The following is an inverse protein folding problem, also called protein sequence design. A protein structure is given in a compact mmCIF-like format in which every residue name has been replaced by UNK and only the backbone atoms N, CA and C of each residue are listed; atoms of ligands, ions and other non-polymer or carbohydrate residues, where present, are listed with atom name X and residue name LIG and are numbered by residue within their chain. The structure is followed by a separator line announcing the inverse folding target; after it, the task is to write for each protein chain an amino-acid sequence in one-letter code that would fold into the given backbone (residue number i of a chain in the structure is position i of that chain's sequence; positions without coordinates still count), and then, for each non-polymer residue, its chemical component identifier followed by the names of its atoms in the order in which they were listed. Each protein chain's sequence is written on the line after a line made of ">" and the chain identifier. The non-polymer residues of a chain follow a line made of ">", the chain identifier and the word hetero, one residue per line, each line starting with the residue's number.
data_IF_870875039490
#
_entry.id   IF_870875039490
#
_cell.length_a   1.000
_cell.length_b   1.000
_cell.length_c   1.000
_cell.angle_alpha   90.00
_cell.angle_beta   90.00
_cell.angle_gamma   90.00
#
_symmetry.space_group_name_H-M   'P 1'
#
loop_
_entity.id
_entity.type
_entity.pdbx_description
1 polymer ?
#
# COMPACT_ATOMS: atom_id res chain seq x y z
N UNK A 1 2.58 -53.52 -26.69
CA UNK A 1 1.72 -53.11 -25.81
C UNK A 1 1.85 -52.91 -24.61
N UNK A 2 2.11 -51.98 -23.62
CA UNK A 2 1.96 -51.47 -22.48
C UNK A 2 0.76 -51.95 -21.53
N UNK A 3 0.47 -52.88 -20.50
CA UNK A 3 -0.30 -53.24 -20.27
C UNK A 3 -1.39 -51.91 -19.25
N UNK A 4 -2.78 -52.39 -19.82
CA UNK A 4 -4.33 -51.26 -19.12
C UNK A 4 -4.15 -50.87 -18.09
N UNK A 5 -3.28 -51.59 -16.80
CA UNK A 5 -3.12 -51.31 -15.51
C UNK A 5 -2.77 -50.65 -15.08
N UNK A 6 -1.93 -50.20 -15.89
CA UNK A 6 -1.16 -48.83 -15.18
C UNK A 6 -1.83 -47.45 -15.53
N UNK A 7 -2.29 -46.96 -16.36
CA UNK A 7 -3.45 -45.88 -16.99
C UNK A 7 -4.53 -46.06 -15.54
N UNK A 8 -5.10 -47.08 -14.97
CA UNK A 8 -6.23 -46.87 -13.87
C UNK A 8 -5.41 -46.56 -12.63
N UNK A 9 -4.30 -46.83 -12.19
CA UNK A 9 -3.54 -46.55 -11.10
C UNK A 9 -3.65 -44.96 -11.11
N UNK A 10 -2.70 -44.49 -12.57
CA UNK A 10 -2.72 -43.09 -12.50
C UNK A 10 -3.54 -42.31 -12.54
N UNK A 11 -4.93 -42.74 -13.23
CA UNK A 11 -5.96 -41.73 -13.24
C UNK A 11 -6.82 -41.40 -11.74
N UNK A 12 -6.63 -43.01 -11.16
CA UNK A 12 -7.19 -42.78 -9.53
C UNK A 12 -6.79 -41.97 -8.65
N UNK A 13 -5.38 -41.52 -8.52
CA UNK A 13 -4.60 -40.99 -7.92
C UNK A 13 -4.67 -39.37 -8.47
N UNK A 14 -4.34 -39.26 -9.72
CA UNK A 14 -3.82 -37.69 -10.03
C UNK A 14 -5.58 -37.16 -10.01
N UNK A 15 -6.82 -37.82 -10.52
CA UNK A 15 -7.80 -37.07 -10.74
C UNK A 15 -8.27 -36.69 -9.09
N UNK A 16 -7.97 -37.13 -7.88
CA UNK A 16 -8.57 -36.59 -6.84
C UNK A 16 -7.46 -35.25 -6.69
N UNK A 17 -6.27 -35.40 -7.12
CA UNK A 17 -5.07 -34.36 -6.87
C UNK A 17 -5.30 -33.24 -7.59
N UNK A 18 -5.84 -33.54 -8.80
CA UNK A 18 -6.41 -32.23 -9.63
C UNK A 18 -7.76 -31.48 -8.91
N UNK A 19 -8.76 -32.35 -8.49
CA UNK A 19 -9.76 -31.99 -7.76
C UNK A 19 -9.30 -31.05 -6.43
N UNK A 20 -8.06 -31.49 -5.58
CA UNK A 20 -7.84 -31.26 -4.43
C UNK A 20 -7.03 -29.48 -4.35
N UNK A 21 -6.23 -30.11 -5.92
CA UNK A 21 -5.42 -28.51 -5.83
C UNK A 21 -6.12 -27.32 -6.80
N UNK A 22 -7.22 -28.14 -7.69
CA UNK A 22 -8.06 -27.28 -8.14
C UNK A 22 -9.45 -26.56 -7.10
N UNK A 23 -9.74 -27.61 -6.38
CA UNK A 23 -10.62 -26.61 -4.83
C UNK A 23 -9.81 -26.00 -4.19
N UNK A 24 -8.38 -25.94 -3.91
CA UNK A 24 -7.69 -25.03 -3.27
C UNK A 24 -7.07 -23.63 -4.00
N UNK A 25 -6.75 -23.82 -4.94
CA UNK A 25 -6.70 -22.75 -6.09
C UNK A 25 -8.27 -21.66 -6.07
N UNK A 26 -9.16 -22.42 -6.30
CA UNK A 26 -10.76 -22.25 -6.24
C UNK A 26 -11.05 -21.06 -5.11
N UNK A 27 -10.87 -22.07 -3.54
CA UNK A 27 -11.12 -21.33 -3.08
C UNK A 27 -9.98 -19.95 -2.12
N UNK A 28 -8.67 -20.48 -2.71
CA UNK A 28 -7.52 -19.12 -2.31
C UNK A 28 -7.99 -17.91 -3.20
N UNK A 29 -8.43 -18.12 -4.82
CA UNK A 29 -8.46 -16.94 -5.70
C UNK A 29 -10.18 -16.21 -5.70
N UNK A 30 -10.87 -17.02 -5.58
CA UNK A 30 -12.47 -16.42 -5.45
C UNK A 30 -12.65 -16.87 -4.46
N UNK A 31 -13.26 -17.54 -3.20
CA UNK A 31 -13.55 -17.20 -2.52
C UNK A 31 -13.29 -16.42 -1.11
N UNK A 32 -12.02 -16.99 -1.11
CA UNK A 32 -11.21 -16.27 0.29
C UNK A 32 -11.13 -14.52 -0.06
N UNK A 33 -11.19 -14.18 -0.92
CA UNK A 33 -10.93 -12.90 -1.43
C UNK A 33 -12.44 -12.26 -1.31
N UNK A 34 -13.20 -13.17 -1.80
CA UNK A 34 -14.63 -12.46 -1.58
C UNK A 34 -14.74 -12.34 -0.03
N UNK A 35 -14.68 -12.89 0.90
CA UNK A 35 -14.74 -13.56 2.10
C UNK A 35 -14.12 -11.97 2.55
N UNK A 36 -12.86 -12.03 2.42
CA UNK A 36 -12.49 -10.68 3.28
C UNK A 36 -12.55 -9.62 2.38
N UNK A 37 -13.45 -9.16 1.47
CA UNK A 37 -13.92 -8.00 0.58
C UNK A 37 -14.92 -7.52 1.92
N UNK A 38 -15.88 -8.72 1.72
CA UNK A 38 -17.20 -8.64 2.39
C UNK A 38 -16.86 -7.99 4.09
N UNK A 39 -15.78 -8.52 4.76
CA UNK A 39 -15.40 -8.41 5.93
C UNK A 39 -15.11 -7.29 6.18
N UNK A 40 -14.59 -6.46 5.26
CA UNK A 40 -14.07 -5.26 5.53
C UNK A 40 -14.80 -4.17 5.76
N UNK A 41 -14.97 -3.10 6.28
CA UNK A 41 -15.79 -1.99 6.30
C UNK A 41 -15.23 -0.71 5.20
N UNK A 42 -15.82 -0.49 3.99
CA UNK A 42 -16.22 0.62 3.09
C UNK A 42 -16.49 1.86 2.83
N UNK A 43 -15.23 2.85 2.91
CA UNK A 43 -15.79 4.14 2.84
C UNK A 43 -15.28 5.24 1.99
N UNK A 44 -16.04 5.91 1.30
CA UNK A 44 -15.63 7.60 1.03
C UNK A 44 -15.01 8.36 1.68
N UNK A 45 -14.14 8.99 2.00
CA UNK A 45 -14.22 10.07 3.08
C UNK A 45 -13.78 11.33 1.50
N UNK A 46 -14.35 12.47 2.16
CA UNK A 46 -15.17 13.58 1.35
C UNK A 46 -14.18 14.84 1.93
N UNK A 47 -13.35 15.19 1.78
CA UNK A 47 -12.80 16.77 1.70
C UNK A 47 -11.60 17.50 0.84
N UNK A 48 -12.63 18.99 1.27
CA UNK A 48 -11.77 19.92 -0.03
C UNK A 48 -12.22 19.59 -1.62
N UNK A 49 -13.47 19.00 -2.04
CA UNK A 49 -13.67 18.57 -3.19
C UNK A 49 -12.80 16.88 -4.08
N UNK A 50 -12.27 16.37 -2.64
CA UNK A 50 -11.54 15.16 -3.57
C UNK A 50 -12.02 14.25 -2.11
N UNK A 51 -12.59 13.03 -3.21
CA UNK A 51 -12.80 11.94 -2.47
C UNK A 51 -12.44 10.76 -2.43
N UNK A 52 -11.71 10.31 -1.49
CA UNK A 52 -10.50 9.15 -1.36
C UNK A 52 -11.42 7.85 -0.50
N UNK A 53 -11.42 6.57 -1.43
CA UNK A 53 -11.52 5.66 -1.15
C UNK A 53 -10.69 4.80 0.02
N UNK A 54 -11.51 4.53 1.18
CA UNK A 54 -10.78 3.75 2.17
C UNK A 54 -11.60 2.16 2.09
N UNK A 55 -10.68 1.36 2.71
CA UNK A 55 -11.32 0.13 3.35
C UNK A 55 -10.84 -0.26 4.64
N UNK A 56 -11.32 -0.42 5.46
CA UNK A 56 -10.94 -0.48 6.77
C UNK A 56 -11.35 -1.61 7.75
N UNK A 57 -10.99 -1.97 9.07
CA UNK A 57 -11.23 -2.47 10.14
C UNK A 57 -10.56 -2.69 11.33
N UNK A 58 -11.47 -3.03 12.26
CA UNK A 58 -11.29 -3.01 13.80
C UNK A 58 -10.54 -4.15 14.13
N UNK A 59 -9.99 -3.72 15.54
CA UNK A 59 -9.39 -4.99 16.14
C UNK A 59 -10.25 -6.19 16.45
N UNK A 60 -10.03 -7.33 16.04
CA UNK A 60 -11.00 -8.50 16.29
C UNK A 60 -11.25 -8.46 18.29
N UNK A 61 -10.53 -7.95 18.87
CA UNK A 61 -10.76 -8.18 20.22
C UNK A 61 -10.93 -6.35 20.38
N UNK A 62 -12.29 -6.06 20.67
CA UNK A 62 -13.22 -4.69 21.45
C UNK A 62 -12.55 -5.08 23.12
N UNK A 63 -11.38 -3.64 23.45
CA UNK A 63 -11.43 -4.66 24.72
C UNK A 63 -11.44 -2.69 25.00
N UNK A 64 -11.65 -2.63 26.90
CA UNK A 64 -11.29 -0.41 27.21
C UNK A 64 -10.40 -0.30 27.32
N UNK A 65 -9.08 -0.63 25.61
CA UNK A 65 -8.44 -0.26 25.35
C UNK A 65 -8.35 0.37 23.88
N UNK A 66 -7.20 1.30 23.55
CA UNK A 66 -7.00 2.38 22.68
C UNK A 66 -6.43 1.42 21.50
N UNK A 67 -6.58 1.35 20.66
CA UNK A 67 -5.34 0.15 19.65
C UNK A 67 -4.40 1.00 18.64
N UNK A 68 -2.88 0.92 17.97
CA UNK A 68 -2.82 1.13 17.14
C UNK A 68 -3.50 1.20 15.74
N UNK A 69 -2.82 1.97 14.88
CA UNK A 69 -3.40 2.42 13.54
C UNK A 69 -2.26 1.77 12.66
N UNK A 70 -2.68 1.00 11.84
CA UNK A 70 -1.38 0.41 10.28
C UNK A 70 -2.67 0.70 9.00
N UNK A 71 -1.79 1.99 8.36
CA UNK A 71 -2.46 2.28 7.23
C UNK A 71 -1.55 1.75 6.14
N UNK A 72 -2.37 0.97 4.71
CA UNK A 72 -1.19 0.96 3.33
C UNK A 72 -1.83 1.54 2.39
N UNK A 73 -1.04 1.62 1.78
CA UNK A 73 -0.69 2.85 0.44
C UNK A 73 -0.19 1.72 -0.59
N UNK A 74 -0.99 1.88 -1.49
CA UNK A 74 -0.44 0.69 -2.82
C UNK A 74 0.35 1.52 -4.02
N UNK A 75 1.41 0.79 -4.58
CA UNK A 75 1.97 1.31 -5.84
C UNK A 75 1.10 1.65 -6.57
N UNK A 76 1.84 1.93 -8.32
CA UNK A 76 1.21 1.74 -9.40
C UNK A 76 0.32 0.29 -9.50
N UNK A 77 -0.54 0.12 -10.11
CA UNK A 77 -1.52 -0.80 -10.38
C UNK A 77 -1.97 -0.72 -11.99
N UNK A 78 -1.39 -1.78 -12.85
CA UNK A 78 -2.36 -1.70 -13.86
C UNK A 78 -4.06 -1.74 -14.43
N UNK A 79 -4.90 -2.47 -13.29
CA UNK A 79 -6.40 -2.45 -13.12
C UNK A 79 -6.81 -1.36 -12.22
N UNK A 80 -5.77 -0.73 -11.84
CA UNK A 80 -6.25 0.52 -10.98
C UNK A 80 -7.18 0.44 -9.62
N UNK A 81 -7.34 -1.13 -8.62
CA UNK A 81 -8.21 -1.63 -8.17
C UNK A 81 -8.18 -1.04 -6.52
N UNK A 82 -6.87 -0.36 -6.65
CA UNK A 82 -6.56 0.53 -5.75
C UNK A 82 -6.23 -0.18 -4.39
N UNK A 83 -7.23 0.01 -3.05
CA UNK A 83 -7.04 -0.15 -1.73
C UNK A 83 -7.50 -1.98 -1.18
N UNK A 84 -8.40 -1.86 -2.66
CA UNK A 84 -9.22 -3.29 -2.53
C UNK A 84 -8.08 -4.62 -3.16
N UNK A 85 -7.36 -3.98 -3.77
CA UNK A 85 -6.28 -5.40 -3.86
C UNK A 85 -5.39 -5.40 -2.51
N UNK A 86 -5.46 -4.60 -1.51
CA UNK A 86 -4.74 -5.48 0.05
C UNK A 86 -6.29 -6.21 0.46
N UNK A 87 -7.39 -5.58 0.54
CA UNK A 87 -8.38 -6.26 1.00
C UNK A 87 -8.55 -7.60 0.78
N UNK A 88 -8.45 -7.87 -0.53
CA UNK A 88 -8.96 -9.15 -1.45
C UNK A 88 -7.38 -10.27 -0.65
N UNK A 89 -6.46 -9.61 -0.46
CA UNK A 89 -4.96 -10.16 -0.10
C UNK A 89 -5.30 -11.21 1.50
N UNK A 90 -6.51 -10.57 2.19
CA UNK A 90 -6.38 -10.45 3.57
C UNK A 90 -5.90 -9.76 4.50
N UNK A 91 -4.89 -8.87 3.94
CA UNK A 91 -3.82 -7.76 5.16
C UNK A 91 -4.65 -7.45 6.00
N UNK A 92 -5.71 -6.52 5.82
CA UNK A 92 -6.59 -5.96 6.91
C UNK A 92 -6.86 -7.17 7.71
N UNK A 93 -7.36 -8.23 7.26
CA UNK A 93 -8.35 -9.29 8.23
C UNK A 93 -6.69 -9.74 9.31
N UNK A 94 -5.38 -9.89 8.90
CA UNK A 94 -4.51 -10.07 9.55
C UNK A 94 -3.94 -9.40 10.69
N UNK A 95 -4.27 -8.22 10.60
CA UNK A 95 -3.70 -7.11 11.25
C UNK A 95 -4.69 -6.77 12.65
N UNK A 96 -5.57 -7.03 11.55
CA UNK A 96 -6.91 -6.94 12.62
C UNK A 96 -6.89 -7.76 14.05
N UNK A 97 -6.66 -8.92 13.55
CA UNK A 97 -6.15 -10.01 14.24
C UNK A 97 -4.92 -10.12 15.46
N UNK A 98 -3.92 -9.32 14.98
CA UNK A 98 -2.51 -9.01 15.82
C UNK A 98 -3.04 -7.55 16.88
N UNK A 99 -4.45 -6.91 16.74
CA UNK A 99 -5.22 -5.61 17.34
C UNK A 99 -4.22 -4.76 16.62
N UNK A 100 -4.35 -4.44 15.52
CA UNK A 100 -4.13 -2.86 14.86
C UNK A 100 -5.72 -2.84 14.13
N UNK A 101 -6.10 -1.40 14.49
CA UNK A 101 -7.11 -0.88 13.28
C UNK A 101 -6.03 -0.67 12.19
N UNK A 102 -7.10 -1.97 10.87
CA UNK A 102 -6.39 -1.36 9.64
C UNK A 102 -7.06 -0.70 8.44
N UNK A 103 -6.39 -0.58 7.96
CA UNK A 103 -6.83 0.82 6.73
C UNK A 103 -6.22 0.87 5.30
N UNK A 104 -6.89 0.39 4.43
CA UNK A 104 -6.34 0.61 3.08
C UNK A 104 -6.61 1.84 2.36
N UNK A 105 -5.98 1.97 1.65
CA UNK A 105 -6.23 3.82 1.17
C UNK A 105 -5.93 3.77 -0.30
N UNK A 106 -6.86 4.30 -1.47
CA UNK A 106 -6.75 4.00 -2.82
C UNK A 106 -6.16 5.57 -3.02
N UNK A 107 -5.46 5.52 -3.65
CA UNK A 107 -4.62 6.88 -4.76
C UNK A 107 -5.46 7.50 -5.46
N UNK A 108 -5.19 8.81 -5.85
CA UNK A 108 -6.02 9.28 -6.59
C UNK A 108 -6.15 8.60 -8.42
N UNK A 109 -7.01 8.30 -8.55
CA UNK A 109 -7.52 7.70 -9.83
C UNK A 109 -7.42 6.33 -9.55
N UNK A 110 -7.35 5.92 -8.65
CA UNK A 110 -7.51 4.52 -8.18
C UNK A 110 -8.58 3.87 -7.49
N UNK A 111 -8.84 3.03 -8.04
CA UNK A 111 -10.54 2.50 -7.49
C UNK A 111 -11.66 3.06 -7.33
N UNK A 112 -12.42 3.49 -6.23
CA UNK A 112 -13.14 4.69 -5.89
C UNK A 112 -12.77 6.07 -5.77
N UNK A 113 -11.49 5.89 -5.57
CA UNK A 113 -10.86 8.05 -5.24
C UNK A 113 -11.11 8.84 -6.50
N UNK A 114 -11.75 9.93 -6.23
CA UNK A 114 -11.61 10.55 -7.42
C UNK A 114 -10.62 11.68 -7.95
N UNK A 115 -10.91 11.81 -9.30
CA UNK A 115 -9.55 12.68 -10.17
C UNK A 115 -8.84 11.37 -11.04
N UNK A 116 -7.87 12.76 -11.63
CA UNK A 116 -7.12 11.34 -12.14
C UNK A 116 -5.46 11.18 -11.43
N UNK A 117 -4.94 9.71 -12.05
CA UNK A 117 -3.87 9.66 -11.37
C UNK A 117 -2.55 10.90 -11.74
N UNK A 118 -2.15 11.02 -10.50
CA UNK A 118 -0.96 11.81 -10.47
C UNK A 118 0.60 11.41 -9.83
N UNK A 119 1.11 10.23 -10.22
CA UNK A 119 1.39 9.67 -10.01
C UNK A 119 2.73 9.69 -9.17
N UNK A 120 2.01 10.03 -7.76
CA UNK A 120 3.17 9.78 -6.63
C UNK A 120 2.59 11.84 -5.90
N UNK A 121 1.76 12.23 -6.73
CA UNK A 121 1.71 13.53 -6.46
C UNK A 121 0.65 14.10 -5.24
N UNK A 122 -0.09 15.68 -5.46
CA UNK A 122 -0.55 16.09 -4.56
C UNK A 122 -1.23 15.42 -3.80
N UNK A 123 -2.26 15.41 -4.94
CA UNK A 123 -3.89 14.16 -4.54
C UNK A 123 -3.47 13.20 -4.29
N UNK A 124 -3.05 11.90 -4.57
CA UNK A 124 -2.61 11.29 -4.27
C UNK A 124 -1.87 11.19 -2.66
N UNK A 125 -1.04 12.08 -2.12
CA UNK A 125 -0.38 12.17 -0.91
C UNK A 125 -1.87 12.98 -0.07
N UNK A 126 -2.61 13.83 -0.23
CA UNK A 126 -4.38 14.46 0.32
C UNK A 126 -5.24 12.92 0.88
N UNK A 127 -4.87 12.04 -0.27
CA UNK A 127 -5.85 10.54 0.09
C UNK A 127 -4.91 10.14 1.28
N UNK A 128 -3.81 9.89 1.44
CA UNK A 128 -3.46 9.48 2.56
C UNK A 128 -3.54 10.49 4.05
N UNK A 129 -3.17 11.33 3.80
CA UNK A 129 -3.19 12.55 5.12
C UNK A 129 -4.86 12.45 5.76
N UNK A 130 -5.93 12.26 4.53
CA UNK A 130 -7.78 11.98 5.10
C UNK A 130 -7.53 10.60 5.65
N UNK A 131 -7.31 9.69 5.30
CA UNK A 131 -7.16 8.47 5.91
C UNK A 131 -6.54 8.21 7.06
N UNK A 132 -5.17 9.13 7.31
CA UNK A 132 -4.12 8.91 8.71
C UNK A 132 -5.45 10.12 9.74
N UNK A 133 -5.83 10.78 9.45
CA UNK A 133 -6.68 11.94 10.13
C UNK A 133 -7.99 10.73 10.25
N UNK A 134 -8.22 10.50 9.14
CA UNK A 134 -10.29 9.18 10.08
C UNK A 134 -9.93 7.87 11.00
N UNK A 135 -8.47 7.30 10.64
CA UNK A 135 -7.93 6.29 11.78
C UNK A 135 -7.53 6.97 13.14
N UNK A 136 -7.17 8.39 13.18
CA UNK A 136 -6.64 8.89 14.32
C UNK A 136 -7.75 9.57 15.37
N UNK A 137 -9.57 9.59 14.32
CA UNK A 137 -10.79 10.10 14.88
C UNK A 137 -11.48 8.74 15.34
N UNK A 138 -11.15 7.63 14.93
CA UNK A 138 -12.10 6.37 15.27
C UNK A 138 -11.96 6.03 17.19
N UNK A 139 -13.15 5.95 17.78
CA UNK A 139 -13.23 5.83 19.33
C UNK A 139 -12.26 5.04 19.73
N UNK A 140 -11.99 4.13 19.16
CA UNK A 140 -10.59 2.87 19.51
C UNK A 140 -9.57 3.13 19.21
N UNK A 141 -8.90 3.91 18.60
CA UNK A 141 -7.60 4.25 17.94
C UNK A 141 -6.99 5.19 19.13
N UNK A 142 -5.49 4.86 19.21
CA UNK A 142 -4.61 5.47 20.00
C UNK A 142 -4.50 6.48 18.82
N UNK A 143 -4.63 7.84 18.79
CA UNK A 143 -3.64 8.82 18.13
C UNK A 143 -2.38 9.15 17.90
N UNK A 144 -2.10 8.84 18.65
CA UNK A 144 -0.40 8.99 18.95
C UNK A 144 0.32 7.28 18.54
N UNK A 145 -0.79 6.87 17.88
CA UNK A 145 0.16 5.13 17.75
C UNK A 145 -0.43 4.76 15.98
N UNK A 146 0.32 5.66 15.59
CA UNK A 146 -0.28 5.71 13.92
C UNK A 146 0.92 5.12 12.93
N UNK A 147 0.98 3.97 12.55
CA UNK A 147 2.05 3.37 11.65
C UNK A 147 2.15 3.69 10.00
N UNK A 148 2.50 3.86 9.11
CA UNK A 148 1.77 3.75 7.68
C UNK A 148 2.89 2.88 6.87
N UNK A 149 2.58 2.06 6.19
CA UNK A 149 3.06 0.83 5.07
C UNK A 149 2.80 1.13 3.44
N UNK A 150 3.67 1.53 3.07
CA UNK A 150 4.07 2.73 1.79
C UNK A 150 4.67 1.40 0.48
N UNK A 151 4.05 0.56 -0.52
CA UNK A 151 4.76 0.25 -1.68
C UNK A 151 5.22 1.05 -2.68
N UNK A 152 5.98 1.23 -3.07
CA UNK A 152 6.71 1.80 -4.73
C UNK A 152 5.94 3.21 -4.51
N UNK A 153 5.35 4.01 -5.55
CA UNK A 153 4.93 4.99 -5.47
C UNK A 153 4.41 5.28 -4.03
N UNK A 154 3.28 4.50 -3.95
CA UNK A 154 3.11 4.42 -1.79
C UNK A 154 3.97 4.93 -0.91
N UNK A 155 5.06 4.07 -1.37
CA UNK A 155 6.31 4.16 -0.13
C UNK A 155 7.12 5.82 -0.79
N UNK A 156 7.19 6.34 -1.44
CA UNK A 156 7.23 7.28 -1.60
C UNK A 156 6.55 8.97 -1.09
N UNK A 157 5.13 8.72 -1.27
CA UNK A 157 4.03 9.35 -0.49
C UNK A 157 4.43 9.58 0.95
N UNK A 158 4.00 8.20 1.12
CA UNK A 158 3.93 7.71 2.46
C UNK A 158 5.49 8.38 3.37
N UNK A 159 6.59 8.91 2.53
CA UNK A 159 7.55 9.14 2.90
C UNK A 159 7.58 10.62 2.88
N UNK A 160 6.89 11.78 1.52
CA UNK A 160 6.45 12.69 1.54
C UNK A 160 5.80 13.77 2.85
N UNK A 161 4.58 12.25 3.03
CA UNK A 161 3.21 12.57 4.03
C UNK A 161 4.06 12.72 5.76
N UNK A 162 5.12 11.57 5.48
CA UNK A 162 5.75 11.72 7.02
C UNK A 162 6.64 12.82 7.32
N UNK A 163 7.02 14.13 6.36
CA UNK A 163 7.72 15.24 6.72
C UNK A 163 6.56 15.81 7.36
N UNK A 164 5.58 15.69 6.92
CA UNK A 164 4.11 16.92 7.17
C UNK A 164 3.33 16.22 8.36
N UNK A 165 3.63 15.27 9.31
CA UNK A 165 2.72 15.05 9.96
C UNK A 165 3.52 14.31 11.20
N UNK A 166 3.00 14.04 12.41
CA UNK A 166 3.32 12.82 13.26
C UNK A 166 2.80 11.50 13.00
N UNK A 167 3.75 10.60 12.50
CA UNK A 167 3.87 9.23 11.92
C UNK A 167 4.35 8.28 13.20
N UNK A 168 4.00 7.82 14.11
CA UNK A 168 4.98 6.77 14.49
C UNK A 168 5.97 5.38 14.18
N UNK A 169 5.61 5.55 13.18
CA UNK A 169 6.26 4.17 12.31
C UNK A 169 6.11 4.22 10.84
N UNK A 170 7.28 4.23 10.01
CA UNK A 170 6.91 4.20 9.02
C UNK A 170 7.56 2.89 8.07
N UNK A 171 6.80 2.45 7.28
CA UNK A 171 7.60 1.31 6.51
C UNK A 171 7.48 1.49 5.58
N UNK A 172 8.76 1.64 4.49
CA UNK A 172 8.76 1.84 3.10
C UNK A 172 9.14 1.19 1.82
N UNK A 173 8.72 0.21 1.09
CA UNK A 173 8.68 -0.86 0.29
C UNK A 173 9.38 0.13 -1.43
N UNK A 174 10.56 -0.26 -1.68
CA UNK A 174 10.41 -0.43 -2.78
C UNK A 174 10.24 1.30 -3.29
N UNK A 175 10.48 2.35 -2.53
CA UNK A 175 10.34 3.33 -2.93
C UNK A 175 11.64 4.32 -3.59
N UNK A 176 10.82 5.32 -4.68
CA UNK A 176 11.82 6.13 -4.77
C UNK A 176 11.99 7.53 -3.90
N UNK A 177 12.93 8.74 -3.89
CA UNK A 177 13.13 9.82 -2.61
C UNK A 177 13.51 10.85 -3.25
N UNK A 178 13.89 10.72 -5.01
CA UNK A 178 14.51 11.71 -5.65
C UNK A 178 13.89 11.77 -7.01
N UNK A 179 12.83 12.53 -6.97
CA UNK A 179 11.55 12.06 -8.25
C UNK A 179 12.55 12.82 -9.80
N UNK A 180 13.34 14.08 -9.14
CA UNK A 180 14.02 14.32 -10.17
C UNK A 180 15.21 13.53 -11.26
N UNK A 181 16.40 13.27 -9.97
CA UNK A 181 16.91 12.33 -10.52
C UNK A 181 16.45 11.05 -11.01
N UNK A 182 15.34 10.33 -10.42
CA UNK A 182 14.79 8.90 -10.90
C UNK A 182 13.95 9.30 -12.04
N UNK A 183 13.20 10.42 -12.51
CA UNK A 183 12.98 10.76 -13.49
C UNK A 183 13.57 10.75 -14.51
N UNK A 184 15.10 11.56 -14.38
CA UNK A 184 16.28 11.41 -15.36
C UNK A 184 16.82 10.08 -16.01
N UNK A 185 16.62 9.09 -15.00
CA UNK A 185 17.36 7.53 -15.39
C UNK A 185 15.75 7.06 -16.25
N UNK A 186 14.79 7.04 -16.00
CA UNK A 186 13.49 7.10 -16.48
C UNK A 186 13.21 7.16 -18.31
N UNK A 187 13.72 8.70 -18.22
CA UNK A 187 13.82 9.12 -19.53
C UNK A 187 14.49 8.75 -20.64
N UNK A 188 15.84 8.58 -19.71
CA UNK A 188 16.86 8.24 -20.72
C UNK A 188 17.58 6.63 -20.96
N UNK A 189 16.24 6.43 -20.11
CA UNK A 189 15.97 4.89 -21.02
C UNK A 189 16.99 3.74 -20.00
N UNK A 190 17.97 4.44 -18.82
CA UNK A 190 18.75 4.00 -18.02
C UNK A 190 18.13 3.12 -16.89
N UNK A 191 16.69 3.05 -16.71
CA UNK A 191 15.82 2.33 -15.90
C UNK A 191 14.31 1.70 -16.96
N UNK A 192 14.28 1.14 -17.22
CA UNK A 192 13.08 0.98 -18.70
C UNK A 192 11.69 0.57 -17.61
N UNK A 193 10.46 1.70 -17.97
CA UNK A 193 9.77 1.61 -17.66
C UNK A 193 8.82 1.44 -18.67
N UNK A 194 7.34 0.15 -18.20
CA UNK A 194 6.42 0.20 -19.40
C UNK A 194 5.81 1.38 -19.67
N UNK A 195 5.74 1.54 -21.11
CA UNK A 195 5.11 2.63 -21.66
C UNK A 195 4.08 3.24 -20.96
N UNK A 196 2.76 2.89 -20.45
CA UNK A 196 1.52 3.37 -19.91
C UNK A 196 1.90 4.13 -18.76
N UNK A 197 3.09 3.71 -18.31
CA UNK A 197 3.43 4.40 -16.61
C UNK A 197 4.36 5.37 -16.73
N UNK A 198 5.08 5.57 -17.98
CA UNK A 198 5.96 6.29 -18.48
C UNK A 198 5.11 7.87 -18.88
N UNK A 199 3.88 7.46 -19.89
CA UNK A 199 3.26 8.22 -20.02
C UNK A 199 2.09 8.85 -19.21
N UNK A 200 1.76 8.22 -17.80
CA UNK A 200 0.95 8.80 -16.36
C UNK A 200 1.74 9.77 -15.79
N UNK A 201 3.29 9.77 -15.60
CA UNK A 201 4.92 10.61 -15.41
C UNK A 201 4.67 11.60 -16.17
N UNK A 202 4.51 11.90 -17.39
CA UNK A 202 4.95 12.70 -18.48
C UNK A 202 3.30 13.78 -18.08
N UNK A 203 2.51 12.87 -18.03
CA UNK A 203 1.27 13.54 -17.74
C UNK A 203 0.87 14.24 -16.34
N UNK A 204 1.20 13.93 -15.47
CA UNK A 204 1.58 14.32 -14.02
C UNK A 204 1.95 15.59 -13.95
N UNK A 205 3.32 15.59 -14.87
CA UNK A 205 4.59 16.58 -14.92
C UNK A 205 3.47 17.62 -15.30
N UNK A 206 3.21 17.19 -16.29
CA UNK A 206 2.57 18.48 -17.44
C UNK A 206 1.25 18.92 -16.62
N UNK A 207 0.54 18.33 -16.06
CA UNK A 207 -0.21 18.77 -15.34
C UNK A 207 0.03 20.01 -13.79
N UNK A 208 1.45 19.88 -13.41
CA UNK A 208 2.10 20.52 -12.81
C UNK A 208 3.37 21.26 -12.89
N UNK A 209 2.92 21.65 -14.29
CA UNK A 209 3.24 22.60 -15.48
C UNK A 209 5.35 22.38 -15.61
N UNK A 210 5.92 21.73 -14.99
CA UNK A 210 7.07 21.43 -15.10
C UNK A 210 7.38 20.15 -14.13
N UNK A 211 9.04 20.21 -14.42
CA UNK A 211 9.89 18.66 -13.68
C UNK A 211 10.31 18.92 -12.20
N UNK A 212 10.43 20.38 -11.83
CA UNK A 212 11.01 21.38 -11.08
C UNK A 212 9.83 21.31 -9.79
N UNK A 213 8.62 21.55 -10.23
CA UNK A 213 7.46 22.12 -9.07
C UNK A 213 6.78 20.44 -9.52
N UNK A 214 6.97 19.23 -9.72
CA UNK A 214 6.96 18.07 -9.73
C UNK A 214 7.76 17.09 -8.85
N UNK A 215 9.25 17.71 -9.01
CA UNK A 215 10.30 17.13 -7.76
C UNK A 215 10.11 17.46 -6.72
N UNK A 216 9.71 19.20 -6.70
CA UNK A 216 9.56 19.57 -5.09
C UNK A 216 8.20 19.24 -4.53
N UNK A 217 7.00 18.65 -5.06
CA UNK A 217 5.80 18.13 -4.78
C UNK A 217 6.43 16.18 -4.29
N UNK A 218 7.35 15.88 -4.63
CA UNK A 218 7.57 13.97 -5.00
C UNK A 218 8.99 14.00 -4.08
N UNK A 219 10.03 14.42 -3.77
CA UNK A 219 11.14 14.55 -3.65
C UNK A 219 11.23 14.80 -1.89
N UNK A 220 12.11 14.09 -1.37
CA UNK A 220 12.48 13.76 -0.02
C UNK A 220 13.67 13.90 0.66
N UNK A 221 14.63 13.90 -0.45
CA UNK A 221 15.88 14.02 0.05
C UNK A 221 16.58 14.70 1.17
N UNK A 222 17.71 14.87 1.74
CA UNK A 222 17.77 13.36 2.27
C UNK A 222 17.29 13.39 3.86
N UNK A 223 16.57 12.20 4.04
CA UNK A 223 16.89 11.67 5.62
C UNK A 223 16.28 13.45 6.95
N UNK A 224 15.17 14.19 6.87
CA UNK A 224 14.82 14.70 7.48
C UNK A 224 15.31 14.45 8.98
N UNK A 225 15.37 15.02 10.02
CA UNK A 225 15.62 15.15 11.63
C UNK A 225 14.53 14.21 12.12
N UNK A 226 13.17 14.60 11.30
CA UNK A 226 11.80 14.36 12.09
C UNK A 226 10.95 12.59 11.16
N UNK A 227 12.49 11.79 10.99
CA UNK A 227 11.32 10.74 10.78
C UNK A 227 11.09 10.19 12.46
N UNK A 228 10.08 9.41 11.87
CA UNK A 228 9.97 8.34 13.08
C UNK A 228 11.07 7.52 14.00
N UNK A 229 10.86 7.21 15.03
CA UNK A 229 11.75 6.29 15.81
C UNK A 229 12.04 5.32 15.08
N UNK A 230 11.07 4.81 14.62
CA UNK A 230 10.87 3.66 13.72
C UNK A 230 10.67 3.31 12.26
N UNK A 231 11.77 3.35 11.45
CA UNK A 231 11.97 3.76 10.18
C UNK A 231 12.35 2.50 9.38
N UNK A 232 11.05 1.60 8.56
CA UNK A 232 12.59 0.59 7.99
C UNK A 232 12.25 0.62 6.34
N UNK A 233 13.04 1.04 5.62
CA UNK A 233 13.30 0.77 5.04
C UNK A 233 13.86 -0.40 3.56
N UNK A 234 12.97 -0.91 2.57
CA UNK A 234 12.99 -1.91 2.17
C UNK A 234 13.61 -1.99 0.95
N UNK A 235 14.76 -2.25 0.17
CA UNK A 235 14.66 -1.69 -1.09
C UNK A 235 16.42 -2.67 -2.17
N UNK A 236 16.43 -2.54 -3.05
CA UNK A 236 17.41 -3.74 -3.88
C UNK A 236 18.46 -2.60 -4.10
N UNK A 237 18.32 -1.37 -3.76
CA UNK A 237 19.50 -0.50 -4.16
C UNK A 237 20.11 0.21 -3.19
N UNK A 238 19.15 0.34 -1.67
CA UNK A 238 19.83 0.84 -0.66
C UNK A 238 20.30 -0.39 0.49
N UNK A 239 21.54 0.03 1.01
CA UNK A 239 22.12 -0.58 2.30
C UNK A 239 20.99 -0.22 3.86
N UNK A 240 20.65 -2.08 3.60
CA UNK A 240 19.82 -1.56 5.04
C UNK A 240 20.08 -0.17 6.09
N UNK A 241 19.38 0.08 6.11
CA UNK A 241 19.43 0.97 7.47
C UNK A 241 18.41 0.60 8.35
N UNK A 242 18.68 0.06 9.36
CA UNK A 242 17.55 -0.09 10.49
C UNK A 242 18.33 0.93 11.14
N UNK A 243 17.26 2.35 11.78
CA UNK A 243 17.19 2.85 12.59
C UNK A 243 16.50 2.26 13.75
N UNK A 244 16.83 1.31 15.17
CA UNK A 244 16.10 1.57 15.66
C UNK A 244 17.17 2.49 16.99
N UNK A 245 15.91 3.14 17.40
CA UNK A 245 16.40 3.60 18.55
C UNK A 245 15.76 3.39 20.06
N UNK A 246 16.42 2.14 20.45
CA UNK A 246 16.23 1.72 21.58
C UNK A 246 16.71 3.13 23.10
N UNK A 247 16.50 3.70 23.24
CA UNK A 247 16.52 4.68 24.40
C UNK A 247 16.08 3.71 25.33
N UNK A 248 17.00 2.76 25.99
CA UNK A 248 17.01 2.53 27.37
C UNK A 248 17.83 3.60 28.08
N UNK A 249 16.92 4.66 28.57
CA UNK A 249 17.56 4.71 30.00
C UNK A 249 17.84 3.87 31.38
N UNK A 250 18.89 3.44 31.60
CA UNK A 250 19.20 3.16 33.07
C UNK A 250 19.23 4.46 34.00
#
# INVERSE_FOLDING_TARGET
>A
MLPNKKKNIALSYILPLVFVIGFYAFFRVSILPYIYTKQAQHQLLTANNQTTEIYWKEPDLLADKKYPAIIFLHGIQKDKQGSKAFVRSGLLNEYSKKNFFSVAVSMSGYGESSGKSDFCGKASQNNLIQAINFARSQPHVDPNKVAVVGISCGASIANVVANSGKINALILVSGFYDFKGMYAQWSSNTRTLPSNVMNEINESISAEKNTETASAARSSLPISSQYPPTLMRYSKHIRTYTRCQTSCAC
#
